data_IF_019224238889
#
_entry.id   IF_019224238889
#
_cell.length_a   1.000
_cell.length_b   1.000
_cell.length_c   1.000
_cell.angle_alpha   90.00
_cell.angle_beta   90.00
_cell.angle_gamma   90.00
#
_symmetry.space_group_name_H-M   'P 1'
#
loop_
_entity.id
_entity.type
_entity.pdbx_description
1 polymer ?
#
# COMPACT_ATOMS: atom_id res chain seq x y z
N UNK A 1 0.74 -13.52 4.17
CA UNK A 1 1.53 -13.35 3.15
C UNK A 1 0.92 -14.16 1.82
N UNK A 2 -0.17 -15.06 2.09
CA UNK A 2 -0.42 -15.72 1.06
C UNK A 2 -1.13 -15.45 0.30
N UNK A 3 -2.30 -13.86 0.45
CA UNK A 3 -3.07 -12.99 -0.42
C UNK A 3 -1.35 -12.43 -1.76
N UNK A 4 -0.31 -12.15 -0.74
CA UNK A 4 0.21 -11.06 -1.55
C UNK A 4 0.94 -11.98 -2.42
N UNK A 5 1.15 -13.42 -2.42
CA UNK A 5 2.01 -14.51 -3.33
C UNK A 5 0.81 -15.00 -4.24
N UNK A 6 -0.17 -14.83 -4.20
CA UNK A 6 -1.25 -15.54 -4.96
C UNK A 6 -1.87 -14.51 -5.97
N UNK A 7 -1.44 -13.03 -5.71
CA UNK A 7 -1.60 -11.89 -6.62
C UNK A 7 0.19 -11.57 -7.34
N UNK A 8 0.70 -11.99 -7.01
CA UNK A 8 2.07 -11.70 -7.45
C UNK A 8 2.87 -11.11 -7.08
N UNK A 9 2.31 -10.33 -6.23
CA UNK A 9 3.65 -9.25 -5.46
C UNK A 9 4.85 -9.56 -5.04
N UNK A 10 4.75 -11.57 -4.32
CA UNK A 10 5.86 -12.00 -3.75
C UNK A 10 5.86 -13.35 -4.66
N UNK A 11 6.66 -13.88 -4.67
CA UNK A 11 6.89 -15.48 -5.05
C UNK A 11 6.94 -16.44 -3.87
N UNK A 12 6.70 -16.10 -3.05
CA UNK A 12 7.07 -17.08 -1.94
C UNK A 12 8.66 -17.67 -1.59
N UNK A 13 9.85 -16.95 -2.31
CA UNK A 13 11.00 -17.66 -1.79
C UNK A 13 11.81 -16.48 -1.35
N UNK A 14 11.22 -15.49 -1.00
CA UNK A 14 11.74 -13.95 -0.55
C UNK A 14 12.51 -14.25 0.64
N UNK A 15 14.13 -13.29 1.00
CA UNK A 15 14.46 -13.24 2.48
C UNK A 15 13.40 -12.47 3.13
N UNK A 16 13.97 -12.93 4.44
CA UNK A 16 13.25 -12.05 5.71
C UNK A 16 13.53 -10.41 5.45
N UNK A 17 14.44 -10.02 4.87
CA UNK A 17 14.74 -8.90 4.65
C UNK A 17 13.13 -8.01 3.82
N UNK A 18 13.02 -8.89 2.51
CA UNK A 18 12.02 -8.55 1.66
C UNK A 18 10.84 -8.53 1.89
N UNK A 19 10.54 -9.88 2.57
CA UNK A 19 9.00 -10.22 3.43
C UNK A 19 8.76 -8.80 4.77
N UNK A 20 9.61 -8.94 5.02
CA UNK A 20 9.78 -7.63 6.55
C UNK A 20 9.43 -6.04 5.96
N UNK A 21 9.94 -5.86 4.37
CA UNK A 21 9.65 -5.12 3.76
C UNK A 21 8.61 -4.47 2.99
N UNK A 22 7.96 -5.70 2.58
CA UNK A 22 6.50 -6.15 1.72
C UNK A 22 5.68 -5.84 2.91
N UNK A 23 5.53 -6.45 3.93
CA UNK A 23 4.57 -6.26 5.12
C UNK A 23 5.08 -4.94 5.77
N UNK A 24 5.94 -4.24 6.23
CA UNK A 24 5.50 -2.76 6.55
C UNK A 24 5.59 -1.74 5.23
N UNK A 25 5.85 -1.94 4.66
CA UNK A 25 5.01 -1.06 3.65
C UNK A 25 3.35 -1.29 3.02
N UNK A 26 2.90 -2.46 3.11
CA UNK A 26 1.57 -2.58 3.12
C UNK A 26 0.98 -2.15 4.79
N UNK A 27 1.73 -1.90 5.69
CA UNK A 27 1.19 -2.05 7.18
C UNK A 27 1.00 -0.13 7.03
N UNK A 28 1.90 0.27 5.95
CA UNK A 28 2.38 1.75 6.02
C UNK A 28 1.38 1.92 5.32
N UNK A 29 0.62 1.46 3.76
CA UNK A 29 -0.31 1.91 3.16
C UNK A 29 -1.72 1.39 3.53
N UNK A 30 -1.95 0.34 4.73
CA UNK A 30 -3.13 0.60 5.26
C UNK A 30 -3.64 1.30 6.34
N UNK A 31 -2.85 2.00 6.79
CA UNK A 31 -2.87 3.21 7.85
C UNK A 31 -4.20 3.78 7.75
N UNK A 32 -4.72 4.39 6.87
CA UNK A 32 -5.33 5.90 6.42
C UNK A 32 -6.54 4.38 6.62
N UNK A 33 -6.99 3.36 6.32
CA UNK A 33 -8.36 2.94 6.71
C UNK A 33 -8.25 1.88 8.06
N UNK A 34 -7.28 2.49 9.05
CA UNK A 34 -7.51 1.91 10.67
C UNK A 34 -8.57 1.90 11.46
N UNK A 35 -8.73 3.45 11.01
CA UNK A 35 -9.76 4.14 12.08
C UNK A 35 -10.41 4.60 11.45
N UNK A 36 -11.75 5.10 12.29
CA UNK A 36 -12.90 6.22 11.37
C UNK A 36 -12.79 7.46 11.37
N UNK A 37 -11.32 8.14 12.14
CA UNK A 37 -11.12 9.34 11.90
C UNK A 37 -10.84 9.65 10.78
N UNK A 38 -10.44 11.15 10.53
CA UNK A 38 -10.06 11.51 9.36
C UNK A 38 -8.71 11.32 8.86
N UNK A 39 -8.10 10.67 8.21
CA UNK A 39 -6.49 10.50 7.79
C UNK A 39 -6.29 12.00 7.49
N UNK A 40 -4.67 12.45 7.70
CA UNK A 40 -4.80 13.67 7.27
C UNK A 40 -2.86 13.00 6.34
N UNK A 41 -3.59 12.96 5.10
CA UNK A 41 -2.30 12.21 3.99
C UNK A 41 -1.47 13.60 4.17
N UNK A 42 -1.06 14.93 4.39
CA UNK A 42 -0.13 16.04 3.89
C UNK A 42 1.06 15.91 5.44
N UNK A 43 0.17 15.45 6.28
CA UNK A 43 1.19 15.55 8.18
C UNK A 43 1.97 14.20 8.17
N UNK A 44 0.88 13.09 7.63
CA UNK A 44 1.36 11.62 7.57
C UNK A 44 2.64 11.11 6.83
N UNK A 45 3.35 11.66 5.86
CA UNK A 45 4.19 11.49 5.19
C UNK A 45 4.22 10.01 5.19
N UNK A 46 3.39 9.69 4.43
CA UNK A 46 3.01 7.84 4.14
C UNK A 46 4.13 7.98 3.09
N UNK A 47 4.28 8.55 2.19
CA UNK A 47 4.66 8.61 0.57
C UNK A 47 6.84 8.56 1.31
N UNK A 48 7.00 9.23 2.15
CA UNK A 48 8.07 8.75 2.78
C UNK A 48 8.51 7.92 3.16
N UNK A 49 7.83 7.51 3.81
CA UNK A 49 8.17 6.18 5.05
C UNK A 49 7.38 4.94 4.09
N UNK A 50 6.90 4.84 2.91
CA UNK A 50 6.89 3.67 2.11
C UNK A 50 8.37 3.79 1.22
N UNK A 51 8.83 5.18 1.09
CA UNK A 51 10.07 4.81 0.32
C UNK A 51 11.57 4.37 1.03
N UNK A 52 11.46 4.37 2.15
CA UNK A 52 12.53 3.96 2.94
C UNK A 52 12.49 2.57 2.77
N UNK A 53 11.49 1.74 2.47
CA UNK A 53 11.69 0.48 1.97
C UNK A 53 11.93 0.06 0.51
N UNK A 54 12.26 1.32 -0.16
CA UNK A 54 12.57 1.00 -1.81
C UNK A 54 14.24 0.03 -2.36
N UNK A 55 14.75 0.90 -1.17
CA UNK A 55 16.57 0.03 -1.59
C UNK A 55 16.52 -1.91 -1.48
N UNK A 56 15.22 -1.92 -0.30
CA UNK A 56 15.08 -3.11 0.17
C UNK A 56 14.60 -4.00 -0.86
N UNK A 57 13.87 -3.28 -1.48
CA UNK A 57 12.86 -3.92 -2.47
C UNK A 57 13.58 -3.73 -4.03
N UNK A 58 14.84 -3.05 -4.47
CA UNK A 58 15.22 -3.26 -5.37
C UNK A 58 16.58 -3.87 -4.99
N UNK A 59 17.14 -4.04 -3.87
CA UNK A 59 18.33 -5.01 -3.77
C UNK A 59 17.76 -6.65 -3.49
N UNK A 60 17.14 -6.75 -3.28
CA UNK A 60 16.14 -8.10 -2.45
C UNK A 60 15.02 -9.19 -3.64
N UNK A 61 14.20 -7.98 -4.51
CA UNK A 61 13.40 -8.48 -5.58
C UNK A 61 13.93 -10.05 -6.35
N UNK A 62 13.42 -10.90 -6.48
CA UNK A 62 13.87 -11.73 -7.14
C UNK A 62 12.84 -11.94 -8.76
N UNK A 63 11.90 -11.24 -8.64
CA UNK A 63 11.44 -11.45 -10.19
C UNK A 63 10.76 -9.87 -10.26
N UNK A 64 10.06 -9.00 -11.48
CA UNK A 64 9.52 -8.23 -11.33
C UNK A 64 8.17 -8.76 -11.11
N UNK A 65 6.99 -7.66 -10.30
CA UNK A 65 6.03 -8.38 -10.32
C UNK A 65 5.34 -8.35 -12.04
N UNK A 66 4.06 -8.44 -11.76
CA UNK A 66 3.42 -8.56 -13.35
C UNK A 66 2.71 -7.04 -13.43
N UNK A 67 2.22 -6.97 -14.33
CA UNK A 67 2.11 -5.10 -14.83
C UNK A 67 0.46 -5.02 -14.13
N UNK A 68 -0.67 -5.71 -13.64
CA UNK A 68 -1.54 -5.62 -12.89
C UNK A 68 -0.93 -4.86 -11.61
N UNK A 69 -0.05 -5.67 -11.14
CA UNK A 69 0.18 -4.98 -9.98
C UNK A 69 1.00 -3.59 -10.10
N UNK A 70 1.80 -3.63 -10.66
CA UNK A 70 2.31 -2.00 -11.27
C UNK A 70 1.65 -1.21 -11.35
N UNK A 71 -0.12 -1.64 -11.81
CA UNK A 71 -0.70 -0.82 -12.43
C UNK A 71 -1.63 -0.49 -11.29
N UNK A 72 -1.87 -1.00 -10.25
CA UNK A 72 -2.55 -1.10 -8.91
C UNK A 72 -1.51 -0.27 -7.88
N UNK A 73 -0.28 -0.24 -7.94
CA UNK A 73 0.60 0.78 -7.01
C UNK A 73 1.10 1.92 -8.08
N UNK A 74 0.86 2.33 -9.21
CA UNK A 74 0.57 3.56 -9.64
C UNK A 74 -0.58 4.34 -9.09
N UNK A 75 -1.99 3.51 -9.42
CA UNK A 75 -3.20 4.12 -9.14
C UNK A 75 -3.04 4.22 -7.68
N UNK A 76 -2.83 3.69 -6.88
CA UNK A 76 -2.84 4.02 -5.21
C UNK A 76 -1.72 5.09 -4.64
N UNK A 77 -0.69 5.07 -5.71
CA UNK A 77 0.29 6.31 -5.38
C UNK A 77 -0.15 7.76 -5.84
N UNK A 78 -0.98 7.53 -7.10
CA UNK A 78 -1.45 8.57 -7.66
C UNK A 78 -2.71 9.38 -6.60
N UNK A 79 -3.04 8.30 -6.41
CA UNK A 79 -4.37 8.88 -4.94
C UNK A 79 -4.19 9.54 -3.85
N UNK A 80 -2.89 9.13 -3.44
CA UNK A 80 -2.54 9.54 -2.10
C UNK A 80 -1.69 10.35 -2.21
N UNK A 81 -1.06 10.71 -3.25
CA UNK A 81 -0.34 12.17 -3.78
C UNK A 81 -1.66 13.20 -3.90
N UNK A 82 -2.05 12.72 -4.55
CA UNK A 82 -3.68 13.88 -4.94
C UNK A 82 -3.68 14.28 -3.31
N UNK A 83 -4.40 13.31 -2.80
CA UNK A 83 -4.70 14.07 -1.06
C UNK A 83 -4.03 14.93 -0.48
N UNK A 84 -2.09 14.42 -0.43
CA UNK A 84 -1.73 15.03 0.22
C UNK A 84 -1.02 16.34 -0.92
N UNK A 85 -1.51 16.82 -2.20
CA UNK A 85 -1.13 18.12 -2.70
C UNK A 85 -1.91 18.92 -1.85
N UNK A 86 -3.62 18.63 -2.14
CA UNK A 86 -4.53 19.08 -1.88
C UNK A 86 -4.78 19.15 -0.04
N UNK A 87 -4.07 18.59 0.47
CA UNK A 87 -4.18 18.86 1.79
C UNK A 87 -5.42 18.05 2.81
N UNK A 88 -5.80 17.25 2.02
CA UNK A 88 -6.96 16.35 2.29
C UNK A 88 -7.00 15.53 3.77
N UNK A 89 -8.22 15.62 4.24
CA UNK A 89 -8.49 14.78 5.69
C UNK A 89 -9.78 14.00 5.14
N UNK A 90 -9.45 12.54 5.10
CA UNK A 90 -10.93 12.07 4.37
C UNK A 90 -10.64 10.53 5.36
N UNK A 91 -12.21 10.24 5.94
CA UNK A 91 -12.70 9.01 6.74
C UNK A 91 -12.27 8.05 5.73
N UNK A 92 -10.83 7.55 5.56
CA UNK A 92 -10.83 6.13 4.59
C UNK A 92 -11.12 5.35 4.73
N UNK A 93 -12.00 4.61 6.27
CA UNK A 93 -12.04 3.45 7.03
C UNK A 93 -13.50 3.58 6.44
N UNK A 94 -14.09 4.53 6.42
CA UNK A 94 -15.73 4.76 6.36
C UNK A 94 -16.30 4.10 4.29
N UNK A 95 -15.11 4.87 3.83
CA UNK A 95 -14.93 4.68 2.26
C UNK A 95 -14.72 3.52 1.60
N UNK A 96 -13.85 2.54 2.80
CA UNK A 96 -13.66 1.06 2.25
C UNK A 96 -15.12 0.37 3.12
N UNK A 97 -15.63 0.74 3.92
CA UNK A 97 -16.61 -0.30 4.51
C UNK A 97 -17.73 0.06 3.27
N UNK A 98 -17.96 1.13 2.53
CA UNK A 98 -18.68 1.22 2.03
C UNK A 98 -18.27 0.47 0.93
N UNK A 99 -17.76 0.72 0.10
CA UNK A 99 -17.04 0.04 -1.06
C UNK A 99 -16.94 -1.70 -0.73
N UNK A 100 -16.56 -1.94 0.25
CA UNK A 100 -16.83 -3.71 0.80
C UNK A 100 -17.91 -4.04 0.56
N UNK A 101 -18.96 -3.55 1.01
CA UNK A 101 -20.65 -4.06 0.90
C UNK A 101 -20.86 -3.80 -0.24
N UNK A 102 -20.25 -3.44 -1.32
CA UNK A 102 -20.88 -3.30 -2.80
C UNK A 102 -19.98 -4.81 -3.23
N UNK A 103 -18.70 -5.52 -2.65
CA UNK A 103 -18.07 -6.44 -3.49
C UNK A 103 -17.99 -7.81 -2.67
N UNK A 104 -19.33 -7.88 -1.21
CA UNK A 104 -19.59 -8.84 -0.32
C UNK A 104 -20.48 -9.16 -0.20
N UNK A 105 -21.51 -9.02 -1.85
CA UNK A 105 -22.57 -9.74 -2.14
C UNK A 105 -22.06 -10.75 -3.70
#
# INVERSE_FOLDING_TARGET
>A
MEESIRMGFLTGEENDAMLEAHKLSGFCLGEPFQSYEPYDFKSSKITSRISEHGSVFLRHRLVPPPEEVYTLHRKLAGAYNLCIKLGAKISCRELLDEVAAIYSK
#
